data_IF_482486263267
#
_entry.id   IF_482486263267
#
_cell.length_a   1.000
_cell.length_b   1.000
_cell.length_c   1.000
_cell.angle_alpha   90.00
_cell.angle_beta   90.00
_cell.angle_gamma   90.00
#
_symmetry.space_group_name_H-M   'P 1'
#
loop_
_entity.id
_entity.type
_entity.pdbx_description
1 polymer ?
#
# COMPACT_ATOMS: atom_id res chain seq x y z
N UNK A 1 -22.77 29.21 -4.96
CA UNK A 1 -22.16 27.89 -4.63
C UNK A 1 -22.71 28.17 -2.76
N UNK A 2 -23.34 27.22 -2.51
CA UNK A 2 -23.53 27.12 -1.56
C UNK A 2 -22.78 25.92 -0.17
N UNK A 3 -21.42 25.84 -0.59
CA UNK A 3 -20.62 24.99 0.01
C UNK A 3 -19.35 25.63 0.24
N UNK A 4 -18.59 25.74 1.37
CA UNK A 4 -17.81 26.27 1.96
C UNK A 4 -16.32 25.23 1.90
N UNK A 5 -15.23 25.72 1.76
CA UNK A 5 -13.74 24.98 1.96
C UNK A 5 -13.98 24.23 3.11
N UNK A 6 -14.11 25.01 4.14
CA UNK A 6 -14.18 24.50 5.92
C UNK A 6 -14.81 23.85 5.92
N UNK A 7 -16.52 23.45 5.13
CA UNK A 7 -16.74 22.73 5.17
C UNK A 7 -16.72 21.12 4.08
N UNK A 8 -15.87 21.15 3.42
CA UNK A 8 -15.19 20.28 2.90
C UNK A 8 -13.86 19.95 3.55
N UNK A 9 -13.33 20.66 4.27
CA UNK A 9 -12.36 20.32 5.22
C UNK A 9 -12.47 19.67 6.64
N UNK A 10 -13.99 19.69 7.15
CA UNK A 10 -14.25 18.82 8.43
C UNK A 10 -14.75 18.02 7.61
N UNK A 11 -15.63 17.88 6.49
CA UNK A 11 -15.96 16.32 5.68
C UNK A 11 -14.97 15.70 5.73
N UNK A 12 -13.79 15.76 5.04
CA UNK A 12 -12.22 15.10 4.72
C UNK A 12 -12.09 14.68 6.38
N UNK A 13 -12.00 15.86 7.02
CA UNK A 13 -11.43 15.60 8.19
C UNK A 13 -11.79 14.40 9.60
N UNK A 14 -13.50 14.30 9.25
CA UNK A 14 -14.44 13.41 10.01
C UNK A 14 -14.38 12.11 9.03
N UNK A 15 -13.77 11.80 7.60
CA UNK A 15 -13.57 10.51 7.06
C UNK A 15 -12.43 9.82 7.19
N UNK A 16 -11.50 10.75 7.73
CA UNK A 16 -9.88 10.10 8.08
C UNK A 16 -10.13 10.00 9.56
N UNK A 17 -10.51 10.53 10.66
CA UNK A 17 -10.54 10.37 11.79
C UNK A 17 -11.94 9.40 12.69
N UNK A 18 -13.02 9.46 11.99
CA UNK A 18 -13.69 8.28 11.97
C UNK A 18 -14.87 8.93 13.31
N UNK A 19 -14.45 10.31 13.74
CA UNK A 19 -15.19 10.62 14.78
C UNK A 19 -15.48 12.24 14.57
N UNK A 20 -16.50 13.14 15.03
CA UNK A 20 -16.39 14.76 14.52
C UNK A 20 -15.51 15.16 16.06
N UNK A 21 -15.53 14.53 17.31
CA UNK A 21 -14.32 15.02 17.90
C UNK A 21 -12.94 14.90 17.41
N UNK A 22 -12.75 14.49 16.93
CA UNK A 22 -11.04 13.97 16.68
C UNK A 22 -10.83 15.18 15.00
N UNK A 23 -11.84 14.83 14.10
CA UNK A 23 -11.87 15.41 13.22
C UNK A 23 -11.68 17.33 13.46
N UNK A 24 -12.52 17.66 14.66
CA UNK A 24 -12.72 19.14 15.07
C UNK A 24 -11.09 19.57 15.63
N UNK A 25 -10.68 19.02 16.02
CA UNK A 25 -8.84 19.33 16.85
C UNK A 25 -8.45 19.50 15.07
N UNK A 26 -8.21 18.38 14.11
CA UNK A 26 -7.68 18.07 13.17
C UNK A 26 -7.87 19.65 12.60
N UNK A 27 -9.04 19.90 12.36
CA UNK A 27 -9.40 21.54 11.77
C UNK A 27 -9.24 22.73 12.30
N UNK A 28 -8.60 22.53 13.69
CA UNK A 28 -8.91 23.79 14.40
C UNK A 28 -10.02 24.37 15.09
N UNK A 29 -11.21 23.34 15.22
CA UNK A 29 -12.86 23.70 15.10
C UNK A 29 -12.59 23.87 17.06
N UNK A 30 -13.97 23.91 17.24
CA UNK A 30 -15.30 23.02 18.10
C UNK A 30 -15.79 22.32 17.49
N UNK A 31 -15.80 21.01 18.64
CA UNK A 31 -16.77 19.93 18.19
C UNK A 31 -18.28 20.41 17.62
N UNK A 32 -18.57 21.39 18.36
CA UNK A 32 -20.30 21.64 17.72
C UNK A 32 -20.07 22.75 16.20
N UNK A 33 -19.12 23.60 16.17
CA UNK A 33 -18.52 24.18 14.46
C UNK A 33 -18.12 22.93 13.78
N UNK A 34 -17.46 22.20 14.27
CA UNK A 34 -17.05 21.25 13.13
C UNK A 34 -18.60 20.27 12.58
N UNK A 35 -19.60 19.90 13.91
CA UNK A 35 -20.27 19.01 13.74
C UNK A 35 -21.95 19.91 12.57
N UNK A 36 -21.80 21.32 13.31
CA UNK A 36 -22.83 22.24 12.44
C UNK A 36 -22.28 22.25 10.99
N UNK A 37 -20.81 22.43 10.68
CA UNK A 37 -20.51 22.42 9.54
C UNK A 37 -20.56 21.18 8.32
N UNK A 38 -20.46 20.38 9.16
CA UNK A 38 -20.44 18.74 8.52
C UNK A 38 -22.37 18.78 8.32
N UNK A 39 -22.89 18.77 8.77
CA UNK A 39 -24.41 19.06 8.84
C UNK A 39 -25.12 19.82 7.30
N UNK A 40 -24.78 21.05 7.56
CA UNK A 40 -24.76 22.16 7.08
C UNK A 40 -24.49 22.16 5.24
N UNK A 41 -23.13 20.81 4.84
CA UNK A 41 -22.87 20.18 3.97
C UNK A 41 -23.79 19.61 3.47
N UNK A 42 -24.32 18.48 4.08
CA UNK A 42 -24.72 17.33 4.22
C UNK A 42 -25.94 17.85 3.16
N UNK A 43 -26.48 19.19 4.18
CA UNK A 43 -28.20 19.08 3.75
C UNK A 43 -27.77 19.77 2.57
N UNK A 44 -26.92 20.75 2.08
CA UNK A 44 -26.34 21.55 1.02
C UNK A 44 -26.67 20.66 0.24
N UNK A 45 -26.07 19.66 0.29
CA UNK A 45 -25.77 18.40 -1.27
C UNK A 45 -27.06 18.17 -1.49
N UNK A 46 -27.85 17.64 0.01
CA UNK A 46 -29.50 16.98 0.10
C UNK A 46 -29.65 15.07 0.30
N UNK A 47 -28.44 15.08 0.73
CA UNK A 47 -27.84 13.53 1.28
C UNK A 47 -27.13 13.63 2.27
N UNK A 48 -26.86 12.53 2.96
CA UNK A 48 -25.84 11.94 4.54
C UNK A 48 -24.85 11.39 3.67
N UNK A 49 -23.37 11.90 3.99
CA UNK A 49 -22.34 11.17 3.37
C UNK A 49 -21.74 10.21 4.62
N UNK A 50 -22.12 9.90 5.64
CA UNK A 50 -21.72 9.11 6.59
C UNK A 50 -22.86 8.25 6.86
N UNK A 51 -22.31 7.15 7.51
CA UNK A 51 -23.51 6.34 8.21
C UNK A 51 -23.03 6.26 9.77
N UNK A 52 -24.03 6.49 10.85
CA UNK A 52 -24.04 6.15 11.90
C UNK A 52 -23.74 4.72 12.67
N UNK A 53 -22.07 4.39 13.09
CA UNK A 53 -22.13 3.55 13.56
C UNK A 53 -21.94 3.21 15.36
N UNK A 54 -22.95 3.71 16.03
CA UNK A 54 -23.32 3.95 17.44
C UNK A 54 -22.07 5.51 16.97
N UNK A 55 -21.02 5.80 18.10
CA UNK A 55 -20.34 7.26 18.10
C UNK A 55 -19.32 7.11 16.91
N UNK A 56 -19.18 6.17 15.99
CA UNK A 56 -18.59 6.33 15.08
C UNK A 56 -19.13 6.79 13.25
N UNK A 57 -18.39 7.56 12.71
CA UNK A 57 -18.97 7.64 11.53
C UNK A 57 -18.67 7.17 10.64
N UNK A 58 -18.49 6.01 9.83
CA UNK A 58 -18.36 5.83 8.37
C UNK A 58 -18.49 5.93 7.10
N UNK A 59 -18.06 6.21 6.35
CA UNK A 59 -18.05 6.96 4.69
C UNK A 59 -19.64 5.97 4.13
N UNK A 60 -20.72 6.11 3.79
CA UNK A 60 -21.53 5.70 2.93
C UNK A 60 -20.87 5.98 1.46
N UNK A 61 -21.50 5.01 0.68
CA UNK A 61 -21.45 5.47 -0.70
C UNK A 61 -20.83 6.39 -1.44
N UNK A 62 -21.75 7.46 -1.30
CA UNK A 62 -21.88 8.73 -1.53
C UNK A 62 -20.66 9.57 -1.27
N UNK A 63 -20.34 9.50 0.57
CA UNK A 63 -19.08 10.06 0.83
C UNK A 63 -18.07 9.89 0.50
N UNK A 64 -17.84 8.05 0.53
CA UNK A 64 -16.68 7.75 -0.70
C UNK A 64 -16.64 8.03 -1.93
N UNK A 65 -17.57 8.03 -2.66
CA UNK A 65 -17.48 8.89 -4.06
C UNK A 65 -17.30 10.25 -3.94
N UNK A 66 -17.50 10.79 -3.36
CA UNK A 66 -17.10 12.63 -3.31
C UNK A 66 -16.11 12.70 -2.51
N UNK A 67 -15.76 11.81 -1.47
CA UNK A 67 -14.18 12.22 -0.81
C UNK A 67 -12.76 12.73 -1.30
N UNK A 68 -12.45 11.30 -2.82
CA UNK A 68 -11.45 12.10 -3.75
C UNK A 68 -11.68 13.84 -3.62
N UNK A 69 -12.98 13.99 -4.50
CA UNK A 69 -13.43 15.03 -5.11
C UNK A 69 -12.62 16.38 -4.11
N UNK A 70 -13.71 16.47 -3.37
CA UNK A 70 -13.07 16.89 -1.96
C UNK A 70 -11.62 17.30 -1.62
N UNK A 71 -10.76 16.33 -1.74
CA UNK A 71 -9.50 16.46 -1.21
C UNK A 71 -8.83 16.98 -2.85
N UNK A 72 -9.05 16.70 -3.81
CA UNK A 72 -8.67 17.43 -5.04
C UNK A 72 -9.24 18.95 -4.95
N UNK A 73 -9.77 19.03 -4.72
CA UNK A 73 -10.82 20.93 -4.17
C UNK A 73 -9.54 21.20 -3.39
N UNK A 74 -9.53 20.86 -2.25
CA UNK A 74 -8.30 21.68 -1.14
C UNK A 74 -7.26 21.24 -1.30
N UNK A 75 -6.76 20.24 -2.00
CA UNK A 75 -5.42 20.58 -2.54
C UNK A 75 -5.08 21.66 -3.53
N UNK A 76 -5.89 22.17 -5.06
CA UNK A 76 -6.22 23.32 -5.46
C UNK A 76 -6.02 24.56 -5.10
N UNK A 77 -6.42 24.39 -4.02
CA UNK A 77 -6.85 25.89 -3.24
C UNK A 77 -5.41 26.04 -2.68
N UNK A 78 -4.91 25.06 -1.45
CA UNK A 78 -3.49 24.70 -1.04
C UNK A 78 -2.65 25.34 -1.77
N UNK A 79 -2.33 25.01 -3.26
CA UNK A 79 -1.50 25.24 -4.28
C UNK A 79 -1.71 26.31 -4.75
N UNK A 80 -2.80 26.96 -4.79
CA UNK A 80 -3.24 28.44 -5.43
C UNK A 80 -2.47 29.47 -4.50
N UNK A 81 -2.60 28.92 -2.58
CA UNK A 81 -2.04 29.74 -1.83
C UNK A 81 -0.66 29.99 -1.92
N UNK A 82 -0.23 28.98 -1.91
CA UNK A 82 1.43 28.63 -2.31
C UNK A 82 2.17 29.14 -3.38
N UNK A 83 1.38 29.25 -4.83
CA UNK A 83 1.82 30.18 -5.52
C UNK A 83 1.69 31.72 -5.55
N UNK A 84 0.65 31.76 -4.68
CA UNK A 84 0.64 33.45 -4.61
C UNK A 84 1.64 33.56 -3.60
N UNK A 85 2.11 33.38 -3.04
CA UNK A 85 3.07 33.56 -1.57
C UNK A 85 4.79 33.30 -2.31
N UNK A 86 4.50 33.19 -3.61
CA UNK A 86 6.04 32.75 -4.44
C UNK A 86 6.70 31.74 -3.93
N UNK A 87 5.80 30.95 -2.92
CA UNK A 87 6.81 29.79 -2.84
C UNK A 87 6.57 28.58 -3.70
N UNK A 88 7.89 28.42 -4.36
CA UNK A 88 7.70 27.40 -4.96
C UNK A 88 7.05 26.14 -5.08
N UNK A 89 6.27 25.45 -5.63
CA UNK A 89 5.63 24.30 -5.19
C UNK A 89 6.63 23.33 -5.16
N UNK A 90 6.78 23.07 -3.35
CA UNK A 90 7.43 21.77 -2.95
C UNK A 90 6.30 20.82 -3.05
N UNK A 91 6.90 19.35 -3.91
CA UNK A 91 5.93 18.14 -3.98
C UNK A 91 6.28 17.76 -2.74
N UNK A 92 4.75 17.58 -1.81
CA UNK A 92 4.68 16.75 -0.78
C UNK A 92 4.13 15.25 -1.30
N UNK A 93 4.98 14.28 -1.47
CA UNK A 93 4.64 13.11 -1.71
C UNK A 93 4.32 11.90 -0.98
N UNK A 94 3.27 10.86 -0.18
CA UNK A 94 2.83 10.33 0.68
C UNK A 94 3.08 9.17 -0.71
N UNK A 95 4.08 8.47 -0.47
CA UNK A 95 4.53 7.50 -1.31
C UNK A 95 4.18 5.87 -0.14
N UNK A 96 3.63 4.92 -0.97
CA UNK A 96 3.60 3.34 -0.03
C UNK A 96 4.53 2.54 -1.69
N UNK A 97 4.98 1.96 -0.85
CA UNK A 97 5.59 0.83 -1.69
C UNK A 97 5.30 -0.88 -0.85
N UNK A 98 5.34 -2.04 -1.75
CA UNK A 98 6.00 -3.29 -0.89
C UNK A 98 7.20 -2.89 -0.75
N UNK A 99 7.27 -4.34 -0.04
CA UNK A 99 9.02 -4.45 0.85
C UNK A 99 10.01 -5.08 -0.50
N UNK A 100 9.91 -5.88 -1.33
CA UNK A 100 10.65 -5.89 -2.80
C UNK A 100 10.96 -4.44 -3.47
N UNK A 101 10.05 -3.64 -3.68
CA UNK A 101 9.72 -2.69 -4.04
C UNK A 101 10.75 -1.49 -3.66
N UNK A 102 10.01 -1.35 -2.23
CA UNK A 102 10.63 -0.36 -1.20
C UNK A 102 12.51 -0.63 -0.82
N UNK A 103 13.01 -1.96 -0.93
CA UNK A 103 14.17 -2.34 -1.40
C UNK A 103 14.91 -2.33 -2.05
N UNK A 104 14.51 -2.70 -3.27
CA UNK A 104 15.54 -3.00 -4.40
C UNK A 104 15.38 -1.19 -5.39
N UNK A 105 14.06 -0.69 -5.13
CA UNK A 105 13.58 -0.14 -6.26
C UNK A 105 13.13 1.34 -5.86
N UNK A 106 12.97 2.12 -4.94
CA UNK A 106 12.43 2.83 -4.18
C UNK A 106 13.94 3.73 -4.22
N UNK A 107 14.90 3.33 -3.43
CA UNK A 107 15.83 4.47 -2.95
C UNK A 107 16.44 5.18 -4.07
N UNK A 108 17.02 4.29 -5.41
CA UNK A 108 17.46 5.37 -7.00
C UNK A 108 16.51 5.73 -7.37
N UNK A 109 15.22 5.42 -7.43
CA UNK A 109 14.25 6.70 -7.90
C UNK A 109 13.86 7.70 -7.17
N UNK A 110 13.98 7.78 -5.64
CA UNK A 110 13.57 8.42 -5.05
C UNK A 110 14.71 9.59 -4.57
N UNK A 111 16.01 8.76 -5.22
CA UNK A 111 17.26 9.60 -5.35
C UNK A 111 17.48 10.44 -6.94
N UNK A 112 16.93 9.64 -7.59
CA UNK A 112 17.03 10.53 -9.08
C UNK A 112 15.51 11.29 -9.21
N UNK A 113 14.50 11.06 -8.57
CA UNK A 113 13.67 12.34 -8.24
C UNK A 113 13.61 13.59 -7.67
N UNK A 114 14.65 13.19 -6.54
CA UNK A 114 15.24 14.20 -5.74
C UNK A 114 16.16 15.52 -6.26
N UNK A 115 16.96 14.53 -7.08
CA UNK A 115 17.87 15.23 -8.40
C UNK A 115 17.09 16.31 -8.77
N UNK A 116 15.62 16.02 -9.74
CA UNK A 116 15.10 16.77 -10.23
C UNK A 116 13.88 17.70 -9.98
N UNK A 117 13.80 17.43 -8.51
CA UNK A 117 12.60 18.27 -7.85
C UNK A 117 13.56 18.17 -6.34
N UNK A 118 15.14 19.28 -6.39
CA UNK A 118 15.29 19.19 -4.96
C UNK A 118 14.95 19.66 -3.30
N UNK A 119 13.24 20.09 -3.62
CA UNK A 119 12.83 20.79 -2.69
C UNK A 119 11.38 19.76 -2.35
N UNK A 120 11.42 18.55 -3.44
CA UNK A 120 10.15 17.67 -2.73
C UNK A 120 10.49 17.37 -1.47
N UNK A 121 9.08 17.29 -0.40
CA UNK A 121 9.29 16.18 0.69
C UNK A 121 8.46 14.74 0.23
N UNK A 122 9.35 13.53 0.35
CA UNK A 122 8.68 12.17 0.08
C UNK A 122 8.83 11.64 2.01
N UNK A 123 7.66 11.38 1.92
CA UNK A 123 7.45 10.30 2.64
C UNK A 123 7.14 8.99 2.31
N UNK A 124 7.60 7.74 2.56
CA UNK A 124 7.39 6.65 2.25
C UNK A 124 7.28 5.86 3.25
N UNK A 125 5.97 4.66 2.84
CA UNK A 125 5.27 3.88 3.79
C UNK A 125 5.56 2.60 3.23
N UNK A 126 6.20 1.58 4.25
CA UNK A 126 6.29 -0.18 4.01
C UNK A 126 5.18 -0.58 4.08
N UNK A 127 4.48 -1.63 3.21
CA UNK A 127 4.03 -2.96 3.90
C UNK A 127 3.56 -3.92 2.87
N UNK A 128 2.41 -4.35 3.30
CA UNK A 128 2.49 -5.39 2.15
C UNK A 128 1.12 -5.10 1.16
N UNK A 129 1.01 -5.25 0.17
CA UNK A 129 -0.25 -5.12 -0.97
C UNK A 129 -1.31 -4.84 -0.54
N UNK A 130 -1.28 -5.75 0.38
CA UNK A 130 -2.99 -5.44 1.19
C UNK A 130 -2.97 -4.09 2.16
N UNK A 131 -2.37 -4.06 2.63
CA UNK A 131 -2.05 -2.63 3.32
C UNK A 131 -1.49 -1.70 2.91
N UNK A 132 -0.79 -1.45 1.34
CA UNK A 132 -0.61 -0.38 0.65
C UNK A 132 -2.08 -0.09 -0.37
N UNK A 133 -3.07 -1.04 -0.82
CA UNK A 133 -3.75 -0.92 -1.17
C UNK A 133 -5.03 0.20 -0.26
N UNK A 134 -5.36 -0.72 0.65
CA UNK A 134 -6.30 -0.13 1.63
C UNK A 134 -5.91 1.54 2.06
N UNK A 135 -4.43 1.77 2.48
CA UNK A 135 -4.02 3.30 2.43
C UNK A 135 -4.13 3.85 1.91
N UNK A 136 -3.87 3.92 0.65
CA UNK A 136 -4.23 4.83 -1.08
C UNK A 136 -5.81 4.59 -0.63
N UNK A 137 -6.41 3.29 -0.65
CA UNK A 137 -7.87 3.66 -0.70
C UNK A 137 -8.42 4.80 0.76
N UNK A 138 -7.90 4.68 1.74
CA UNK A 138 -7.73 5.44 2.74
C UNK A 138 -7.72 7.18 2.88
N UNK A 139 -6.78 7.37 1.85
CA UNK A 139 -6.38 8.40 1.19
C UNK A 139 -5.39 9.01 2.44
N UNK A 140 -4.64 7.65 2.81
CA UNK A 140 -3.57 7.84 3.91
C UNK A 140 -2.10 7.83 2.65
N UNK A 141 -2.05 7.59 1.40
CA UNK A 141 -1.11 7.97 0.59
C UNK A 141 -1.93 8.63 -0.53
N UNK A 142 -0.96 9.16 -1.50
CA UNK A 142 -0.81 9.53 -2.79
C UNK A 142 -1.11 8.41 -3.75
N UNK A 143 0.03 7.78 -3.63
CA UNK A 143 0.36 6.69 -4.15
C UNK A 143 0.80 5.42 -3.85
N UNK A 144 0.56 3.92 -4.51
CA UNK A 144 1.46 2.76 -3.74
C UNK A 144 2.06 2.55 -5.00
N UNK A 145 3.48 1.67 -4.97
CA UNK A 145 4.26 0.82 -6.08
C UNK A 145 3.93 -0.57 -5.03
N UNK A 146 3.23 -1.46 -5.72
CA UNK A 146 2.81 -2.64 -5.19
C UNK A 146 3.15 -3.51 -6.20
N UNK A 147 3.47 -4.78 -5.74
CA UNK A 147 3.53 -6.58 -6.15
C UNK A 147 1.92 -6.93 -6.07
N UNK A 148 1.75 -7.79 -7.56
CA UNK A 148 0.33 -8.46 -7.36
C UNK A 148 -0.57 -7.68 -7.69
N UNK A 149 -1.82 -8.13 -8.04
CA UNK A 149 -3.09 -7.33 -7.93
C UNK A 149 -3.70 -6.55 -7.49
N UNK A 150 -4.53 -5.11 -7.84
CA UNK A 150 -5.29 -4.62 -7.23
C UNK A 150 -6.61 -4.70 -7.54
N UNK A 151 -7.49 -5.65 -6.95
CA UNK A 151 -9.50 -5.49 -7.18
C UNK A 151 -10.15 -4.08 -7.26
N UNK A 152 -9.86 -3.07 -6.54
CA UNK A 152 -10.72 -1.99 -6.21
C UNK A 152 -10.68 -1.21 -7.21
N UNK A 153 -12.27 -1.46 -7.48
CA UNK A 153 -12.38 -0.80 -8.65
C UNK A 153 -12.28 0.76 -8.68
N UNK A 154 -12.18 1.38 -7.41
CA UNK A 154 -12.34 2.61 -7.46
C UNK A 154 -10.88 3.15 -6.75
N UNK A 155 -9.65 2.42 -7.63
CA UNK A 155 -8.22 2.94 -7.69
C UNK A 155 -8.21 2.24 -9.08
N UNK A 156 -7.43 2.98 -9.60
CA UNK A 156 -6.49 3.02 -10.66
C UNK A 156 -5.15 2.44 -10.47
N UNK A 157 -5.26 1.41 -11.34
CA UNK A 157 -3.96 0.55 -11.49
C UNK A 157 -3.20 1.11 -12.97
N UNK A 158 -1.74 0.95 -12.92
CA UNK A 158 -1.17 1.29 -14.01
C UNK A 158 -0.15 0.31 -14.09
N UNK A 159 -0.16 -0.80 -14.86
CA UNK A 159 1.21 -1.61 -15.18
C UNK A 159 2.46 -0.82 -15.23
N UNK A 160 3.31 -1.08 -14.19
CA UNK A 160 4.98 -0.50 -14.62
C UNK A 160 5.78 -0.79 -14.99
N UNK A 161 6.10 -2.08 -14.30
CA UNK A 161 7.05 -3.05 -14.87
C UNK A 161 6.93 -4.51 -14.30
N UNK A 162 7.62 -5.71 -14.64
CA UNK A 162 7.05 -7.11 -14.77
C UNK A 162 8.10 -6.65 -13.25
N UNK A 163 8.23 -8.40 -12.86
CA UNK A 163 8.66 -9.00 -11.72
C UNK A 163 8.76 -10.45 -12.19
N UNK A 164 9.73 -11.29 -11.57
CA UNK A 164 9.88 -12.78 -12.12
C UNK A 164 9.88 -13.14 -10.44
N UNK A 165 9.03 -14.00 -10.15
CA UNK A 165 9.54 -14.75 -9.16
C UNK A 165 10.65 -16.45 -9.03
N UNK A 166 11.05 -16.77 -8.33
CA UNK A 166 11.92 -17.45 -8.05
C UNK A 166 12.05 -18.37 -6.97
N UNK A 167 12.05 -19.58 -7.41
CA UNK A 167 12.10 -20.75 -5.99
C UNK A 167 13.40 -20.84 -5.31
N UNK A 168 13.84 -20.86 -4.08
CA UNK A 168 14.99 -20.80 -3.42
C UNK A 168 15.31 -21.86 -2.63
N UNK A 169 16.49 -22.47 -2.31
CA UNK A 169 17.47 -23.28 -1.47
C UNK A 169 18.26 -23.27 -0.96
N UNK A 170 18.23 -23.66 0.04
CA UNK A 170 20.27 -24.39 0.63
C UNK A 170 20.83 -24.91 -0.55
N UNK A 171 22.19 -24.44 -1.32
CA UNK A 171 23.11 -25.47 -2.21
C UNK A 171 22.95 -27.10 -1.96
N UNK A 172 22.60 -27.16 -0.44
CA UNK A 172 23.15 -28.57 0.05
C UNK A 172 21.41 -29.41 0.12
N UNK A 173 20.88 -28.41 -0.10
CA UNK A 173 19.07 -29.43 -0.23
C UNK A 173 19.04 -30.26 -1.47
N UNK A 174 18.48 -31.02 -0.94
CA UNK A 174 18.31 -32.47 -2.24
C UNK A 174 17.84 -32.19 -3.60
N UNK A 175 16.75 -30.90 -3.60
CA UNK A 175 15.90 -30.88 -4.36
C UNK A 175 16.96 -30.19 -5.88
N UNK A 176 18.46 -29.47 -5.03
CA UNK A 176 19.33 -28.31 -5.73
C UNK A 176 20.13 -29.68 -6.45
N UNK A 177 20.16 -30.55 -5.87
CA UNK A 177 21.09 -31.42 -6.78
C UNK A 177 20.91 -32.37 -7.86
N UNK A 178 19.29 -32.06 -8.07
CA UNK A 178 18.71 -32.82 -9.41
C UNK A 178 19.11 -32.23 -10.64
N UNK A 179 19.92 -32.65 -11.35
CA UNK A 179 20.35 -32.07 -12.68
C UNK A 179 18.88 -32.13 -13.43
N UNK A 180 17.81 -31.83 -13.20
CA UNK A 180 16.34 -31.65 -13.95
C UNK A 180 15.96 -30.50 -13.81
N UNK A 181 14.73 -30.38 -14.84
CA UNK A 181 13.58 -29.35 -13.89
C UNK A 181 12.59 -30.00 -13.26
N UNK A 182 11.85 -29.32 -12.13
CA UNK A 182 11.24 -29.53 -10.68
C UNK A 182 10.03 -29.47 -11.70
N UNK A 183 9.35 -31.01 -11.09
CA UNK A 183 7.93 -30.68 -10.96
C UNK A 183 7.05 -30.70 -9.88
N UNK A 184 5.71 -30.41 -9.70
CA UNK A 184 4.64 -30.32 -8.98
C UNK A 184 5.10 -31.41 -8.11
N UNK A 185 4.94 -32.69 -8.04
CA UNK A 185 5.46 -33.92 -7.28
C UNK A 185 6.39 -33.66 -7.02
N UNK A 186 7.76 -32.81 -7.14
CA UNK A 186 8.79 -32.73 -6.45
C UNK A 186 8.37 -31.63 -5.13
N UNK A 187 7.90 -31.31 -5.15
CA UNK A 187 7.31 -29.53 -4.19
C UNK A 187 5.75 -30.51 -3.05
N UNK A 188 5.49 -31.50 -3.27
CA UNK A 188 4.85 -32.43 -1.92
C UNK A 188 5.40 -32.07 -1.07
N UNK A 189 6.60 -32.99 -0.44
CA UNK A 189 7.70 -33.01 0.45
C UNK A 189 8.23 -31.77 0.86
N UNK A 190 8.03 -30.53 0.65
CA UNK A 190 8.78 -29.97 1.09
C UNK A 190 8.42 -29.18 2.08
N UNK A 191 9.07 -28.66 2.82
CA UNK A 191 8.81 -27.66 3.80
C UNK A 191 8.94 -26.03 2.94
N UNK A 192 7.80 -24.77 3.01
CA UNK A 192 7.79 -23.99 2.47
C UNK A 192 8.23 -23.01 3.37
N UNK A 193 8.75 -22.01 3.66
CA UNK A 193 9.28 -20.93 4.13
C UNK A 193 8.25 -19.24 3.24
N UNK A 194 7.38 -19.06 3.52
CA UNK A 194 6.64 -18.17 2.70
C UNK A 194 6.38 -16.76 3.52
N UNK A 195 5.77 -15.62 2.30
CA UNK A 195 5.53 -14.26 2.95
C UNK A 195 3.93 -14.51 3.68
N UNK A 196 3.55 -13.78 3.97
CA UNK A 196 2.66 -13.44 4.62
C UNK A 196 1.20 -13.25 4.07
N UNK A 197 -0.02 -13.68 4.57
CA UNK A 197 -0.85 -13.41 3.68
C UNK A 197 -1.44 -11.57 3.28
N UNK A 198 -1.82 -11.52 2.62
CA UNK A 198 -2.02 -10.16 1.75
C UNK A 198 -0.45 -9.58 1.10
N UNK A 199 0.69 -10.44 1.31
CA UNK A 199 1.49 -10.24 -0.07
C UNK A 199 1.02 -11.03 -1.87
N UNK A 200 1.74 -9.58 -2.16
CA UNK A 200 1.29 -10.11 -3.61
C UNK A 200 2.62 -11.01 -3.85
N UNK A 201 3.80 -11.26 -3.38
CA UNK A 201 4.37 -12.87 -3.39
C UNK A 201 3.75 -13.53 -2.94
N UNK A 202 3.37 -14.12 -1.63
CA UNK A 202 2.34 -15.04 -1.65
C UNK A 202 1.11 -15.07 -2.24
N UNK A 203 0.60 -14.26 -3.08
CA UNK A 203 -0.54 -13.77 -3.54
C UNK A 203 -0.34 -15.27 -4.72
N UNK A 204 0.98 -14.69 -5.46
CA UNK A 204 1.56 -15.34 -6.64
C UNK A 204 1.78 -17.02 -6.79
N UNK A 205 2.22 -16.54 -5.34
CA UNK A 205 2.87 -18.47 -4.83
C UNK A 205 1.86 -19.35 -4.95
N UNK A 206 0.71 -18.89 -4.37
CA UNK A 206 -1.11 -19.81 -3.89
C UNK A 206 -1.36 -19.69 -5.69
N UNK A 207 -1.43 -19.05 -6.36
CA UNK A 207 -2.07 -19.15 -7.04
C UNK A 207 -1.20 -19.86 -8.77
N UNK A 208 0.42 -20.34 -8.71
CA UNK A 208 1.29 -21.07 -8.89
C UNK A 208 1.38 -22.53 -8.64
N UNK A 209 1.48 -22.64 -7.43
CA UNK A 209 2.19 -23.86 -6.69
C UNK A 209 1.08 -24.21 -5.73
N UNK A 210 0.34 -23.94 -5.26
CA UNK A 210 -0.67 -24.48 -4.59
C UNK A 210 -1.64 -24.96 -5.42
N UNK A 211 -2.38 -24.43 -6.63
CA UNK A 211 -3.11 -24.84 -7.17
C UNK A 211 -2.72 -26.38 -8.08
N UNK A 212 -1.38 -26.61 -7.63
CA UNK A 212 -1.15 -27.54 -8.23
C UNK A 212 -0.82 -29.02 -6.74
N UNK A 213 -0.32 -28.21 -5.89
CA UNK A 213 0.10 -28.80 -4.69
C UNK A 213 -0.72 -28.01 -3.42
N UNK A 214 -1.85 -29.14 -2.92
CA UNK A 214 -2.84 -27.82 -2.78
C UNK A 214 -2.66 -28.30 -0.86
N UNK A 215 -1.67 -28.97 -0.79
CA UNK A 215 -1.56 -29.78 0.78
C UNK A 215 -0.33 -29.32 0.75
N UNK A 216 0.52 -28.43 0.40
CA UNK A 216 1.95 -28.12 0.41
C UNK A 216 2.00 -27.34 2.64
N UNK A 217 3.29 -27.56 2.42
CA UNK A 217 3.23 -28.15 3.97
C UNK A 217 4.17 -26.84 4.04
N UNK A 218 3.58 -25.52 4.88
CA UNK A 218 3.87 -23.86 4.90
C UNK A 218 4.48 -24.30 6.86
N UNK A 219 5.53 -24.13 6.78
CA UNK A 219 6.45 -24.10 7.92
C UNK A 219 6.07 -23.26 8.73
N UNK A 220 6.52 -21.96 7.76
CA UNK A 220 6.98 -20.68 8.18
C UNK A 220 6.36 -19.47 7.78
N UNK A 221 5.49 -18.80 8.11
CA UNK A 221 5.19 -17.42 8.10
C UNK A 221 5.80 -16.34 7.91
N UNK A 222 6.56 -15.56 7.19
CA UNK A 222 6.99 -14.13 7.62
C UNK A 222 6.96 -13.26 6.77
N UNK A 223 7.16 -11.88 7.24
CA UNK A 223 6.84 -10.36 6.54
C UNK A 223 8.35 -9.96 6.01
N UNK A 224 9.12 -10.47 6.07
CA UNK A 224 10.15 -10.11 5.10
C UNK A 224 11.33 -10.45 4.58
N UNK A 225 11.91 -10.64 3.68
CA UNK A 225 11.70 -11.55 2.59
C UNK A 225 14.05 -11.63 2.92
N UNK A 226 14.13 -10.66 3.87
CA UNK A 226 15.73 -10.90 4.26
C UNK A 226 15.63 -11.99 5.09
N UNK A 227 14.99 -11.95 6.19
CA UNK A 227 14.53 -13.32 6.99
C UNK A 227 14.10 -14.72 6.93
N UNK A 228 13.34 -14.63 5.50
CA UNK A 228 13.14 -15.84 4.53
C UNK A 228 14.04 -16.57 4.29
N UNK A 229 15.04 -15.36 3.64
CA UNK A 229 16.24 -15.75 3.02
C UNK A 229 17.49 -16.21 3.83
N UNK A 230 17.29 -15.97 4.97
CA UNK A 230 18.51 -16.52 6.02
C UNK A 230 18.19 -17.59 6.78
N UNK A 231 16.87 -17.78 6.83
CA UNK A 231 16.05 -19.15 7.21
C UNK A 231 16.66 -20.48 5.99
N UNK A 232 16.26 -19.65 4.66
CA UNK A 232 15.89 -20.55 4.14
C UNK A 232 17.93 -20.89 3.80
N UNK A 233 18.75 -19.98 3.64
CA UNK A 233 20.08 -20.23 3.07
C UNK A 233 21.04 -21.38 4.60
N UNK A 234 20.03 -20.98 5.90
CA UNK A 234 20.51 -22.02 7.14
C UNK A 234 20.08 -23.52 6.60
N UNK A 235 19.50 -24.44 5.65
CA UNK A 235 18.98 -25.77 4.92
C UNK A 235 17.34 -25.65 5.50
N UNK A 236 17.03 -24.71 6.22
CA UNK A 236 15.17 -24.68 6.40
C UNK A 236 14.67 -24.39 5.13
N UNK A 237 13.98 -25.83 4.75
CA UNK A 237 13.11 -25.93 3.39
C UNK A 237 13.62 -25.13 2.23
N UNK A 238 12.61 -23.90 1.90
CA UNK A 238 12.41 -23.46 0.34
C UNK A 238 11.47 -22.75 0.78
N UNK A 239 11.66 -21.36 -0.42
CA UNK A 239 11.33 -20.35 -0.58
C UNK A 239 10.63 -20.00 -2.14
N UNK A 240 9.50 -18.97 -2.19
CA UNK A 240 9.45 -18.61 -3.36
C UNK A 240 9.52 -16.82 -3.53
N UNK A 241 10.32 -16.45 -3.85
CA UNK A 241 10.16 -14.69 -3.52
C UNK A 241 11.07 -14.38 -4.90
N UNK A 242 10.71 -12.53 -4.95
CA UNK A 242 11.24 -12.30 -6.04
C UNK A 242 12.91 -12.19 -6.73
N UNK A 243 13.05 -12.49 -7.60
CA UNK A 243 14.60 -12.38 -8.17
C UNK A 243 15.37 -10.85 -8.05
N UNK A 244 14.64 -10.03 -7.43
CA UNK A 244 14.92 -8.79 -7.30
C UNK A 244 16.00 -8.83 -5.37
N UNK A 245 14.88 -9.74 -4.69
CA UNK A 245 15.61 -10.50 -3.48
C UNK A 245 16.92 -11.33 -3.38
N UNK A 246 16.61 -12.17 -4.46
CA UNK A 246 17.88 -13.12 -4.33
C UNK A 246 19.05 -12.65 -4.97
N UNK A 247 18.93 -12.21 -6.19
CA UNK A 247 20.19 -11.62 -7.09
C UNK A 247 21.55 -11.41 -6.17
N UNK A 248 20.83 -10.53 -5.23
CA UNK A 248 22.26 -9.67 -4.60
C UNK A 248 22.92 -11.19 -3.58
N UNK A 249 22.41 -11.68 -3.44
CA UNK A 249 22.57 -13.10 -2.86
C UNK A 249 23.87 -13.71 -3.67
N UNK A 250 23.47 -14.35 -4.99
CA UNK A 250 24.38 -14.96 -5.36
C UNK A 250 25.38 -14.71 -5.92
N UNK A 251 25.77 -13.09 -6.22
CA UNK A 251 27.05 -12.25 -6.17
C UNK A 251 28.10 -12.12 -4.96
N UNK A 252 27.78 -13.10 -3.81
CA UNK A 252 28.54 -13.11 -2.71
C UNK A 252 28.77 -14.34 -2.54
N UNK A 253 28.56 -15.31 -3.07
CA UNK A 253 28.64 -16.87 -2.84
C UNK A 253 29.71 -17.13 -3.85
#
# INVERSE_FOLDING_TARGET
MRMTLRQLAVFVAVAQEGTVTKASDAVKLTQSAASMALADLEDGLGAPLFDRLGKRLQLNDLGRFLLPQALEILGRCESFEQVAKGELQSIDLRLGATLTISDYLIPDLMADFLKIQPQAHLQLQVGNTRQMIEAVNQFQLDLALIEGSCHLPQLQCIHWRDDELAVCCAPDHPLAQLNRELTAEDFKSVEWILREEGSGTREVFDNAILKDVPDANIRLTLGHNEAILKIVAGGIGMSCISKLAIEPLREKS
#
